data_IF_007597470619
#
_entry.id   IF_007597470619
#
_cell.length_a   1.000
_cell.length_b   1.000
_cell.length_c   1.000
_cell.angle_alpha   90.00
_cell.angle_beta   90.00
_cell.angle_gamma   90.00
#
_symmetry.space_group_name_H-M   'P 1'
#
loop_
_entity.id
_entity.type
_entity.pdbx_description
1 polymer ?
#
# COMPACT_ATOMS: atom_id res chain seq x y z
N UNK A 1 19.50 10.53 -12.90
CA UNK A 1 17.91 10.80 -13.38
C UNK A 1 17.06 10.63 -11.72
N UNK A 2 17.99 10.24 -10.71
CA UNK A 2 17.03 10.64 -9.45
C UNK A 2 15.79 11.81 -9.09
N UNK A 3 16.47 13.16 -9.55
CA UNK A 3 15.87 13.99 -9.68
C UNK A 3 14.08 14.26 -10.33
N UNK A 4 14.80 13.32 -11.20
CA UNK A 4 13.15 13.29 -12.36
C UNK A 4 12.57 11.78 -11.82
N UNK A 5 12.96 10.92 -11.12
CA UNK A 5 11.95 10.37 -10.29
C UNK A 5 11.44 10.82 -9.42
N UNK A 6 12.09 11.57 -8.89
CA UNK A 6 11.42 12.11 -7.72
C UNK A 6 9.97 13.31 -7.99
N UNK A 7 10.37 14.22 -9.29
CA UNK A 7 9.51 14.87 -10.12
C UNK A 7 8.50 13.97 -10.26
N UNK A 8 8.38 13.28 -11.11
CA UNK A 8 7.72 12.28 -11.58
C UNK A 8 6.45 11.57 -10.41
N UNK A 9 7.20 11.12 -9.14
CA UNK A 9 6.58 10.80 -8.08
C UNK A 9 5.13 11.74 -7.02
N UNK A 10 5.90 13.04 -7.46
CA UNK A 10 5.66 14.01 -6.52
C UNK A 10 4.29 14.13 -7.84
N UNK A 11 3.92 14.71 -8.63
CA UNK A 11 3.35 14.85 -9.68
C UNK A 11 2.04 13.58 -8.95
N UNK A 12 2.52 12.11 -9.24
CA UNK A 12 1.94 11.18 -9.00
C UNK A 12 1.00 11.40 -7.72
N UNK A 13 1.62 11.52 -6.63
CA UNK A 13 0.73 11.94 -5.66
C UNK A 13 0.23 13.09 -5.45
N UNK A 14 0.15 14.00 -6.01
CA UNK A 14 -0.83 14.84 -6.37
C UNK A 14 -1.70 14.60 -7.00
N UNK A 15 -2.28 13.35 -7.93
CA UNK A 15 -3.52 12.74 -8.82
C UNK A 15 -3.93 11.48 -7.81
N UNK A 16 -2.99 10.76 -7.70
CA UNK A 16 -3.94 9.73 -6.28
C UNK A 16 -5.05 10.31 -5.31
N UNK A 17 -5.94 10.11 -5.19
CA UNK A 17 -6.56 9.67 -3.95
C UNK A 17 -5.98 9.88 -2.35
N UNK A 18 -5.96 10.81 -1.29
CA UNK A 18 -5.24 11.16 0.00
C UNK A 18 -5.04 9.84 0.71
N UNK A 19 -6.05 8.80 0.84
CA UNK A 19 -6.25 7.52 1.08
C UNK A 19 -6.72 6.63 0.23
N UNK A 20 -5.01 5.80 -0.18
CA UNK A 20 -5.93 4.16 -1.49
C UNK A 20 -6.36 2.99 0.11
N UNK A 21 -5.26 3.05 1.30
CA UNK A 21 -5.61 1.95 1.83
C UNK A 21 -5.31 2.75 3.46
N UNK A 22 -6.16 2.62 4.54
CA UNK A 22 -6.10 2.97 5.67
C UNK A 22 -5.42 2.03 6.48
N UNK A 23 -4.75 0.85 5.98
CA UNK A 23 -3.96 -0.28 6.53
C UNK A 23 -2.56 -0.60 6.02
N UNK A 24 -2.46 0.52 4.91
CA UNK A 24 -1.10 0.40 4.38
C UNK A 24 0.37 1.17 5.16
N UNK A 25 1.15 0.38 5.67
CA UNK A 25 2.18 1.26 6.38
C UNK A 25 3.13 1.52 5.67
N UNK A 26 3.93 0.73 5.14
CA UNK A 26 4.56 0.86 4.44
C UNK A 26 4.68 1.72 3.09
N UNK A 27 6.17 2.65 2.73
CA UNK A 27 5.68 3.64 2.00
C UNK A 27 5.39 4.92 2.00
N UNK A 28 4.97 4.86 3.08
CA UNK A 28 3.55 6.11 3.67
C UNK A 28 4.65 7.36 4.49
N UNK A 29 4.00 8.14 4.13
CA UNK A 29 4.98 9.73 5.29
C UNK A 29 4.21 9.15 6.52
N UNK A 30 5.04 9.37 8.06
CA UNK A 30 4.12 9.23 9.13
C UNK A 30 3.67 7.77 9.44
N UNK A 31 4.58 7.01 8.76
CA UNK A 31 4.04 5.78 8.92
C UNK A 31 5.07 5.08 9.17
N UNK A 32 4.73 3.71 10.11
CA UNK A 32 6.50 2.64 10.23
C UNK A 32 6.04 1.10 10.82
N UNK A 33 7.08 0.29 10.65
CA UNK A 33 6.77 -0.80 10.68
C UNK A 33 6.34 -1.45 12.24
N UNK A 34 6.32 -0.46 13.29
CA UNK A 34 6.05 -0.38 14.56
C UNK A 34 4.49 0.30 14.53
N UNK A 35 4.16 0.88 13.82
CA UNK A 35 2.31 1.15 13.88
C UNK A 35 1.84 0.06 13.03
N UNK A 36 1.90 -0.98 12.14
CA UNK A 36 2.07 -1.73 11.95
C UNK A 36 1.73 -3.30 12.49
N UNK A 37 2.40 -3.86 13.60
CA UNK A 37 2.74 -4.02 14.23
C UNK A 37 1.51 -3.92 15.82
N UNK A 38 1.78 -2.91 15.88
CA UNK A 38 0.85 -2.43 17.27
C UNK A 38 -0.22 -2.38 16.61
N UNK A 39 -1.07 -1.66 15.42
CA UNK A 39 -2.18 -2.11 14.81
C UNK A 39 -2.97 -3.21 15.25
N UNK A 40 -2.03 -4.40 14.85
CA UNK A 40 -2.31 -5.73 14.28
C UNK A 40 -2.24 -6.36 16.06
N UNK A 41 -1.61 -6.19 16.72
CA UNK A 41 -1.73 -6.63 18.13
C UNK A 41 -2.89 -6.10 18.81
N UNK A 42 -3.49 -4.70 18.83
CA UNK A 42 -4.37 -3.99 19.18
C UNK A 42 -5.73 -4.33 18.28
N UNK A 43 -6.07 -4.82 17.54
CA UNK A 43 -7.24 -5.21 16.48
C UNK A 43 -7.21 -6.65 17.29
N UNK A 44 -6.25 -7.48 17.09
CA UNK A 44 -6.15 -9.06 17.36
C UNK A 44 -6.63 -9.38 19.33
N UNK A 45 -6.08 -8.36 19.85
CA UNK A 45 -6.36 -8.27 21.73
C UNK A 45 -7.92 -8.01 21.64
N UNK A 46 -8.14 -6.96 20.82
CA UNK A 46 -9.51 -6.26 20.98
C UNK A 46 -10.81 -7.27 21.06
N UNK A 47 -10.45 -8.40 19.51
CA UNK A 47 -11.35 -9.13 19.38
C UNK A 47 -11.49 -10.51 20.22
N UNK A 48 -10.30 -10.81 20.72
CA UNK A 48 -10.35 -11.73 21.74
C UNK A 48 -10.83 -11.48 23.36
N UNK A 49 -10.79 -9.88 23.43
CA UNK A 49 -11.52 -9.51 24.79
C UNK A 49 -13.46 -10.12 24.47
N UNK A 50 -13.70 -10.56 23.50
CA UNK A 50 -14.93 -11.48 23.36
C UNK A 50 -14.97 -12.67 23.95
N UNK A 51 -16.18 -13.33 24.84
CA UNK A 51 -15.76 -14.75 24.78
C UNK A 51 -15.87 -15.34 23.72
N UNK A 52 -15.44 -16.83 23.63
CA UNK A 52 -15.49 -17.66 22.74
C UNK A 52 -15.35 -17.03 21.01
N UNK A 53 -14.02 -16.04 21.29
CA UNK A 53 -13.41 -15.82 19.67
C UNK A 53 -12.26 -16.45 19.95
N UNK A 54 -11.62 -16.70 18.59
CA UNK A 54 -10.44 -16.60 18.14
C UNK A 54 -9.74 -15.66 16.56
N UNK A 55 -8.79 -15.57 16.48
CA UNK A 55 -7.69 -14.88 15.92
C UNK A 55 -7.15 -16.23 14.86
N UNK A 56 -6.82 -15.77 13.69
CA UNK A 56 -6.15 -16.44 12.58
C UNK A 56 -5.24 -15.65 11.95
N UNK A 57 -4.10 -15.64 11.39
CA UNK A 57 -3.40 -14.78 10.98
C UNK A 57 -2.50 -15.35 9.82
N UNK A 58 -3.07 -14.86 8.50
CA UNK A 58 -2.17 -15.28 7.43
C UNK A 58 -1.53 -14.54 7.03
N UNK A 59 -0.03 -14.91 6.91
CA UNK A 59 1.27 -13.88 6.43
C UNK A 59 1.24 -14.61 4.96
N UNK A 60 1.34 -13.69 3.85
CA UNK A 60 1.35 -13.76 2.37
C UNK A 60 3.06 -12.67 2.03
N UNK A 61 3.19 -13.41 1.38
CA UNK A 61 4.73 -12.35 1.07
C UNK A 61 5.00 -13.04 -0.68
N UNK A 62 5.23 -11.61 -1.43
CA UNK A 62 5.49 -11.71 -2.74
C UNK A 62 7.13 -12.02 -3.11
N UNK A 63 7.56 -13.49 -3.91
CA UNK A 63 9.15 -13.61 -4.25
C UNK A 63 9.28 -12.37 -5.09
N UNK A 64 10.15 -11.53 -4.99
CA UNK A 64 10.80 -10.23 -5.75
C UNK A 64 9.05 -9.37 -6.56
N UNK A 65 8.51 -8.62 -5.49
CA UNK A 65 7.20 -8.22 -6.03
C UNK A 65 7.83 -7.37 -7.10
N UNK A 66 8.77 -6.64 -7.33
CA UNK A 66 8.98 -5.35 -8.49
C UNK A 66 9.60 -6.19 -9.69
N UNK A 67 10.19 -7.13 -9.71
CA UNK A 67 10.43 -7.90 -10.78
C UNK A 67 9.55 -8.88 -11.35
N UNK A 68 8.64 -8.96 -11.01
CA UNK A 68 7.41 -9.78 -11.01
C UNK A 68 5.94 -9.20 -11.51
N UNK A 69 6.22 -8.00 -11.78
CA UNK A 69 5.16 -6.55 -11.73
C UNK A 69 4.84 -6.64 -13.05
N UNK A 70 3.30 -7.09 -13.79
CA UNK A 70 3.40 -7.43 -14.91
C UNK A 70 2.64 -5.54 -15.29
N UNK A 71 3.63 -5.46 -16.25
CA UNK A 71 3.18 -3.93 -16.69
C UNK A 71 1.64 -3.53 -17.12
N UNK A 72 1.10 -4.15 -17.63
CA UNK A 72 -0.03 -3.91 -18.15
C UNK A 72 -0.49 -3.31 -17.36
N UNK A 73 -1.13 -4.73 -16.27
CA UNK A 73 -2.29 -4.71 -15.02
C UNK A 73 -1.69 -3.40 -14.33
N UNK A 74 -0.42 -3.00 -14.19
CA UNK A 74 0.04 -2.22 -13.27
C UNK A 74 -0.60 -0.71 -14.34
N UNK A 75 -0.51 -0.48 -15.60
CA UNK A 75 -1.11 1.04 -15.98
C UNK A 75 -2.36 0.84 -15.85
N UNK A 76 -2.93 -0.20 -16.33
CA UNK A 76 -4.48 -0.24 -15.68
C UNK A 76 -5.36 0.17 -14.55
N UNK A 77 -4.56 -0.52 -13.62
CA UNK A 77 -4.60 0.32 -11.98
C UNK A 77 -4.63 1.39 -11.92
N UNK A 78 -3.61 2.09 -12.39
CA UNK A 78 -2.87 3.65 -12.55
C UNK A 78 -4.05 4.22 -13.38
N UNK A 79 -4.63 4.02 -14.43
CA UNK A 79 -5.54 4.69 -15.06
C UNK A 79 -6.89 4.84 -14.09
N UNK A 80 -7.78 3.72 -13.74
CA UNK A 80 -8.42 3.09 -12.84
C UNK A 80 -8.23 4.30 -11.15
N UNK A 81 -6.75 4.66 -11.02
CA UNK A 81 -6.84 5.70 -9.95
C UNK A 81 -6.84 7.28 -10.15
N UNK A 82 -7.23 7.21 -11.74
CA UNK A 82 -7.08 8.76 -12.03
C UNK A 82 -5.63 9.34 -13.02
N UNK A 83 -4.75 8.49 -13.14
CA UNK A 83 -3.34 9.45 -13.69
C UNK A 83 -3.69 9.21 -15.10
N UNK A 84 -2.83 10.07 -15.76
CA UNK A 84 -3.15 10.42 -17.24
C UNK A 84 -2.73 9.34 -18.14
N UNK A 85 -2.75 8.98 -19.41
CA UNK A 85 -2.28 8.16 -20.04
C UNK A 85 -1.12 8.67 -20.47
N UNK A 86 -0.68 9.98 -20.82
CA UNK A 86 0.38 10.38 -21.04
C UNK A 86 1.72 10.39 -19.86
N UNK A 87 1.04 9.98 -19.08
CA UNK A 87 2.57 9.61 -17.98
C UNK A 87 2.59 7.91 -17.62
N UNK A 88 1.74 7.19 -17.97
CA UNK A 88 1.51 5.93 -18.09
C UNK A 88 2.15 4.92 -19.24
N UNK A 89 2.53 5.56 -20.31
CA UNK A 89 3.28 5.64 -21.57
C UNK A 89 4.66 5.77 -21.30
#
# INVERSE_FOLDING_TARGET
>A
MKCFKRLAMRHMKVQLPPSLDPLQFAYHLNRSTDDAISTTLHLSLTHLDNKDTYVRMLFIDFSSAFNTIIPQQLIEKLILLGLNTSLCN
#
